data_IF_263504424494
#
_entry.id   IF_263504424494
#
_cell.length_a   1.000
_cell.length_b   1.000
_cell.length_c   1.000
_cell.angle_alpha   90.00
_cell.angle_beta   90.00
_cell.angle_gamma   90.00
#
_symmetry.space_group_name_H-M   'P 1'
#
loop_
_entity.id
_entity.type
_entity.pdbx_description
1 polymer ?
2 non-polymer ?
3 water ?
#
# COMPACT_ATOMS: atom_id res chain seq x y z
N UNK A 1 22.02 6.53 -8.62
CA UNK A 1 20.98 5.52 -8.43
C UNK A 1 19.90 6.05 -7.50
N UNK A 2 20.07 7.22 -6.87
CA UNK A 2 18.91 7.69 -6.08
C UNK A 2 18.01 8.52 -6.98
N UNK A 3 16.71 8.32 -6.79
CA UNK A 3 15.71 9.02 -7.60
C UNK A 3 14.59 9.54 -6.71
N UNK A 4 14.01 10.71 -7.02
CA UNK A 4 12.91 11.18 -6.18
C UNK A 4 11.57 10.84 -6.81
N UNK A 5 10.60 10.66 -5.94
CA UNK A 5 9.20 10.45 -6.34
C UNK A 5 8.24 11.13 -5.38
N UNK A 6 7.27 11.85 -5.94
CA UNK A 6 6.24 12.42 -5.09
C UNK A 6 5.04 11.46 -5.11
N UNK A 7 4.55 11.23 -3.89
CA UNK A 7 3.44 10.34 -3.63
C UNK A 7 2.39 11.02 -2.76
N UNK A 8 1.20 10.45 -2.82
CA UNK A 8 0.13 10.96 -1.97
C UNK A 8 -0.36 9.86 -1.04
N UNK A 9 -0.33 10.08 0.27
CA UNK A 9 -0.81 9.10 1.22
C UNK A 9 -1.98 9.70 2.02
N UNK A 10 -2.89 8.82 2.41
CA UNK A 10 -3.90 9.31 3.38
C UNK A 10 -3.18 9.69 4.66
N UNK A 11 -3.72 10.51 5.55
CA UNK A 11 -3.15 10.75 6.89
C UNK A 11 -3.03 9.46 7.67
N UNK A 12 -4.03 8.55 7.57
CA UNK A 12 -3.90 7.31 8.34
C UNK A 12 -2.73 6.41 7.96
N UNK A 13 -2.54 6.22 6.65
CA UNK A 13 -1.36 5.48 6.21
C UNK A 13 -0.09 6.22 6.55
N UNK A 14 -0.09 7.55 6.40
CA UNK A 14 1.16 8.30 6.70
C UNK A 14 1.50 8.15 8.18
N UNK A 15 0.45 8.17 9.03
CA UNK A 15 0.81 8.02 10.47
C UNK A 15 1.39 6.65 10.71
N UNK A 16 0.84 5.60 10.07
CA UNK A 16 1.40 4.27 10.31
C UNK A 16 2.83 4.20 9.79
N UNK A 17 3.06 4.83 8.63
CA UNK A 17 4.41 4.92 8.09
C UNK A 17 5.35 5.61 9.07
N UNK A 18 4.97 6.79 9.59
CA UNK A 18 5.85 7.49 10.54
C UNK A 18 6.10 6.67 11.79
N UNK A 19 5.12 6.01 12.39
CA UNK A 19 5.38 5.15 13.54
C UNK A 19 6.38 4.04 13.27
N UNK A 20 6.16 3.35 12.14
CA UNK A 20 7.05 2.22 11.84
C UNK A 20 8.48 2.67 11.63
N UNK A 21 8.63 3.77 10.89
CA UNK A 21 9.95 4.31 10.61
C UNK A 21 10.63 4.75 11.91
N UNK A 22 9.89 5.42 12.79
CA UNK A 22 10.53 5.88 14.04
C UNK A 22 10.98 4.67 14.84
N UNK A 23 10.18 3.63 14.80
CA UNK A 23 10.43 2.40 15.55
C UNK A 23 11.74 1.77 15.17
N UNK A 24 11.95 1.76 13.86
CA UNK A 24 13.10 1.09 13.27
C UNK A 24 14.29 2.01 13.06
N UNK A 25 14.19 3.27 13.44
CA UNK A 25 15.26 4.24 13.22
C UNK A 25 15.48 4.50 11.72
N UNK A 26 14.40 4.50 10.93
CA UNK A 26 14.53 4.71 9.48
C UNK A 26 13.86 5.99 8.99
N UNK A 27 14.42 6.54 7.91
CA UNK A 27 13.66 7.60 7.21
C UNK A 27 12.39 7.01 6.61
N UNK A 28 11.42 7.86 6.28
CA UNK A 28 10.21 7.35 5.57
C UNK A 28 10.59 6.60 4.31
N UNK A 29 11.55 7.13 3.57
CA UNK A 29 12.02 6.54 2.33
C UNK A 29 12.57 5.13 2.52
N UNK A 30 13.35 4.97 3.59
CA UNK A 30 13.97 3.67 3.87
C UNK A 30 12.90 2.71 4.37
N UNK A 31 11.95 3.21 5.17
CA UNK A 31 10.88 2.32 5.61
C UNK A 31 10.02 1.87 4.45
N UNK A 32 9.66 2.80 3.56
CA UNK A 32 8.94 2.36 2.35
C UNK A 32 9.74 1.34 1.56
N UNK A 33 11.05 1.51 1.40
CA UNK A 33 11.88 0.56 0.71
C UNK A 33 11.81 -0.83 1.38
N UNK A 34 11.89 -0.89 2.70
CA UNK A 34 11.77 -2.17 3.44
C UNK A 34 10.44 -2.84 3.13
N UNK A 35 9.35 -2.06 3.20
CA UNK A 35 8.03 -2.64 3.05
C UNK A 35 7.88 -3.11 1.61
N UNK A 36 8.47 -2.38 0.66
CA UNK A 36 8.28 -2.80 -0.73
C UNK A 36 9.02 -4.12 -1.02
N UNK A 37 10.20 -4.26 -0.42
CA UNK A 37 10.94 -5.52 -0.66
C UNK A 37 10.22 -6.66 0.02
N UNK A 38 9.60 -6.43 1.17
CA UNK A 38 8.86 -7.49 1.86
C UNK A 38 7.68 -7.93 1.00
N UNK A 39 7.03 -6.93 0.39
CA UNK A 39 5.87 -7.22 -0.45
C UNK A 39 6.28 -7.96 -1.71
N UNK A 40 7.38 -7.51 -2.32
CA UNK A 40 7.86 -8.16 -3.54
C UNK A 40 8.16 -9.64 -3.26
N UNK A 41 8.76 -9.89 -2.11
CA UNK A 41 9.08 -11.21 -1.58
C UNK A 41 7.86 -12.11 -1.43
N UNK A 42 6.76 -11.53 -0.95
CA UNK A 42 5.58 -12.24 -0.55
C UNK A 42 4.79 -12.90 -1.65
N UNK A 43 5.46 -13.64 -2.51
CA UNK A 43 4.82 -14.34 -3.62
C UNK A 43 5.36 -15.77 -3.70
N UNK B 1 -6.73 14.70 5.76
CA UNK B 1 -6.78 14.89 4.32
C UNK B 1 -5.82 13.94 3.61
N UNK B 2 -5.58 14.19 2.33
CA UNK B 2 -4.51 13.55 1.57
C UNK B 2 -3.21 14.30 1.87
N UNK B 3 -2.09 13.59 1.88
CA UNK B 3 -0.84 14.23 2.24
C UNK B 3 0.19 13.94 1.15
N UNK B 4 0.88 14.98 0.72
CA UNK B 4 1.82 14.84 -0.38
C UNK B 4 3.23 14.87 0.16
N UNK B 5 4.06 13.91 -0.30
CA UNK B 5 5.41 13.93 0.23
C UNK B 5 6.37 13.37 -0.82
N UNK B 6 7.63 13.74 -0.68
CA UNK B 6 8.61 13.32 -1.68
C UNK B 6 9.58 12.39 -0.96
N UNK B 7 9.74 11.25 -1.60
CA UNK B 7 10.63 10.20 -1.13
C UNK B 7 11.77 10.00 -2.13
N UNK B 8 12.81 9.34 -1.63
CA UNK B 8 13.95 9.01 -2.48
C UNK B 8 14.09 7.49 -2.51
N UNK B 9 14.17 6.89 -3.69
CA UNK B 9 14.32 5.45 -3.84
C UNK B 9 15.53 5.15 -4.73
N UNK B 10 16.21 4.02 -4.50
CA UNK B 10 17.18 3.57 -5.47
C UNK B 10 16.45 3.30 -6.80
N UNK B 11 17.16 3.47 -7.91
CA UNK B 11 16.61 3.13 -9.21
C UNK B 11 16.02 1.74 -9.28
N UNK B 12 16.68 0.72 -8.74
CA UNK B 12 16.10 -0.63 -8.77
C UNK B 12 14.79 -0.76 -8.02
N UNK B 13 14.68 -0.07 -6.88
CA UNK B 13 13.49 -0.21 -6.06
C UNK B 13 12.35 0.52 -6.79
N UNK B 14 12.65 1.67 -7.38
CA UNK B 14 11.62 2.44 -8.09
C UNK B 14 11.17 1.70 -9.34
N UNK B 15 12.10 1.04 -10.04
CA UNK B 15 11.65 0.28 -11.21
C UNK B 15 10.76 -0.88 -10.77
N UNK B 16 11.11 -1.56 -9.66
CA UNK B 16 10.23 -2.65 -9.22
C UNK B 16 8.90 -2.14 -8.72
N UNK B 17 8.92 -0.99 -8.03
CA UNK B 17 7.67 -0.36 -7.64
C UNK B 17 6.73 -0.12 -8.81
N UNK B 18 7.26 0.43 -9.90
CA UNK B 18 6.42 0.72 -11.08
C UNK B 18 5.85 -0.57 -11.65
N UNK B 19 6.71 -1.59 -11.65
CA UNK B 19 6.28 -2.86 -12.23
C UNK B 19 5.14 -3.49 -11.46
N UNK B 20 5.34 -3.52 -10.12
CA UNK B 20 4.32 -4.06 -9.25
C UNK B 20 3.02 -3.27 -9.31
N UNK B 21 3.15 -1.94 -9.31
CA UNK B 21 1.96 -1.09 -9.40
C UNK B 21 1.21 -1.33 -10.71
N UNK B 22 1.95 -1.39 -11.81
CA UNK B 22 1.31 -1.67 -13.12
C UNK B 22 0.70 -3.07 -13.14
N UNK B 23 1.37 -4.07 -12.58
CA UNK B 23 0.80 -5.41 -12.59
C UNK B 23 -0.52 -5.47 -11.83
N UNK B 24 -0.67 -4.73 -10.74
CA UNK B 24 -1.86 -4.67 -9.91
C UNK B 24 -2.86 -3.61 -10.32
N UNK B 25 -2.58 -2.78 -11.34
CA UNK B 25 -3.45 -1.72 -11.75
C UNK B 25 -3.65 -0.60 -10.74
N UNK B 26 -2.62 -0.37 -9.90
CA UNK B 26 -2.55 0.61 -8.85
C UNK B 26 -1.67 1.82 -9.16
N UNK B 27 -1.98 2.98 -8.60
CA UNK B 27 -0.97 4.04 -8.57
C UNK B 27 0.23 3.61 -7.73
N UNK B 28 1.39 4.21 -7.90
CA UNK B 28 2.50 3.88 -7.02
C UNK B 28 2.18 4.27 -5.57
N UNK B 29 1.39 5.32 -5.35
CA UNK B 29 1.06 5.68 -3.95
C UNK B 29 0.24 4.59 -3.25
N UNK B 30 -0.68 4.02 -4.05
CA UNK B 30 -1.53 2.93 -3.58
C UNK B 30 -0.73 1.65 -3.40
N UNK B 31 0.17 1.39 -4.34
CA UNK B 31 1.06 0.23 -4.17
C UNK B 31 1.89 0.37 -2.92
N UNK B 32 2.48 1.55 -2.66
CA UNK B 32 3.21 1.74 -1.40
C UNK B 32 2.31 1.57 -0.18
N UNK B 33 1.07 2.08 -0.22
CA UNK B 33 0.14 1.92 0.88
C UNK B 33 -0.18 0.45 1.14
N UNK B 34 -0.41 -0.33 0.08
CA UNK B 34 -0.63 -1.77 0.30
C UNK B 34 0.62 -2.41 0.93
N UNK B 35 1.78 -2.03 0.39
CA UNK B 35 3.02 -2.63 0.90
C UNK B 35 3.19 -2.27 2.37
N UNK B 36 2.95 -0.99 2.74
CA UNK B 36 3.13 -0.60 4.13
C UNK B 36 2.21 -1.34 5.09
N UNK B 37 0.95 -1.50 4.64
CA UNK B 37 -0.01 -2.16 5.53
C UNK B 37 0.27 -3.65 5.61
N UNK B 38 0.68 -4.27 4.50
CA UNK B 38 1.09 -5.69 4.50
C UNK B 38 2.24 -5.88 5.50
N UNK B 39 3.25 -5.03 5.39
CA UNK B 39 4.37 -5.12 6.33
C UNK B 39 3.88 -4.95 7.76
N UNK B 40 3.06 -3.95 8.07
CA UNK B 40 2.59 -3.67 9.41
C UNK B 40 1.85 -4.88 9.98
N UNK B 41 1.00 -5.51 9.13
CA UNK B 41 0.21 -6.62 9.67
C UNK B 41 1.10 -7.85 9.81
N UNK B 42 2.12 -7.92 8.96
CA UNK B 42 2.95 -9.11 8.96
C UNK B 42 3.85 -9.18 10.17
N UNK B 43 3.91 -8.11 10.97
CA UNK B 43 4.80 -8.24 12.13
C UNK B 43 4.15 -7.74 13.40
N UNK B 44 3.10 -6.93 13.27
CA UNK B 44 2.62 -6.19 14.44
C UNK B 44 1.15 -5.85 14.38
N UNK B 45 0.57 -5.53 15.54
CA UNK B 45 -0.83 -5.14 15.63
C UNK B 45 -0.96 -3.73 16.21
N UNK C 1 -7.15 -11.69 -15.24
CA UNK C 1 -6.87 -11.02 -16.50
C UNK C 1 -8.12 -10.94 -17.36
N UNK C 2 -9.21 -10.37 -16.89
CA UNK C 2 -9.50 -9.87 -15.55
C UNK C 2 -11.01 -9.61 -15.48
N UNK C 3 -11.60 -10.36 -14.57
CA UNK C 3 -12.98 -10.76 -14.49
C UNK C 3 -13.85 -9.82 -13.68
N UNK C 4 -15.06 -9.51 -14.15
CA UNK C 4 -16.04 -8.84 -13.31
C UNK C 4 -16.83 -9.87 -12.48
N UNK C 5 -17.50 -9.38 -11.44
CA UNK C 5 -18.24 -10.11 -10.42
C UNK C 5 -19.23 -9.26 -9.64
N UNK C 6 -20.48 -9.74 -9.52
CA UNK C 6 -21.45 -8.98 -8.75
C UNK C 6 -21.63 -9.62 -7.37
N UNK C 7 -21.54 -8.86 -6.29
CA UNK C 7 -21.65 -9.34 -4.91
C UNK C 7 -22.74 -8.62 -4.12
N UNK C 8 -23.15 -9.10 -2.95
CA UNK C 8 -23.97 -8.38 -1.99
C UNK C 8 -23.30 -8.20 -0.64
N UNK C 9 -23.31 -6.99 -0.08
CA UNK C 9 -22.70 -6.63 1.18
C UNK C 9 -23.71 -5.84 2.04
N UNK C 10 -23.49 -5.93 3.33
CA UNK C 10 -24.12 -5.12 4.38
C UNK C 10 -23.90 -3.65 4.03
N UNK C 11 -24.90 -2.77 4.08
CA UNK C 11 -24.65 -1.34 3.81
C UNK C 11 -23.57 -0.83 4.75
N UNK C 12 -23.55 -1.40 5.95
CA UNK C 12 -22.44 -1.22 6.86
C UNK C 12 -21.15 -1.80 6.28
N UNK C 13 -21.16 -2.96 5.62
CA UNK C 13 -19.83 -3.42 5.21
C UNK C 13 -19.32 -2.57 4.04
N UNK C 14 -20.27 -2.18 3.21
CA UNK C 14 -20.02 -1.36 2.03
C UNK C 14 -19.46 -0.01 2.48
N UNK C 15 -20.05 0.64 3.47
CA UNK C 15 -19.48 1.91 3.94
C UNK C 15 -18.05 1.75 4.40
N UNK C 16 -17.70 0.67 5.12
CA UNK C 16 -16.35 0.50 5.61
C UNK C 16 -15.40 0.26 4.42
N UNK C 17 -15.91 -0.45 3.45
CA UNK C 17 -15.07 -0.78 2.28
C UNK C 17 -14.70 0.52 1.57
N UNK C 18 -15.66 1.40 1.35
CA UNK C 18 -15.38 2.74 0.80
C UNK C 18 -14.36 3.51 1.61
N UNK C 19 -14.51 3.53 2.93
CA UNK C 19 -13.54 4.24 3.76
C UNK C 19 -12.12 3.66 3.61
N UNK C 20 -12.04 2.35 3.67
CA UNK C 20 -10.77 1.64 3.56
C UNK C 20 -10.13 1.84 2.19
N UNK C 21 -10.95 1.69 1.15
CA UNK C 21 -10.46 1.92 -0.21
C UNK C 21 -9.89 3.33 -0.35
N UNK C 22 -10.61 4.36 0.11
CA UNK C 22 -10.05 5.70 0.03
C UNK C 22 -8.77 5.88 0.84
N UNK C 23 -8.71 5.36 2.06
CA UNK C 23 -7.50 5.47 2.89
C UNK C 23 -6.31 4.84 2.18
N UNK C 24 -6.54 3.85 1.33
CA UNK C 24 -5.45 3.14 0.62
C UNK C 24 -5.20 3.72 -0.76
N UNK C 25 -6.06 4.63 -1.25
CA UNK C 25 -5.80 5.25 -2.53
C UNK C 25 -6.09 4.36 -3.71
N UNK C 26 -7.04 3.44 -3.54
CA UNK C 26 -7.35 2.51 -4.61
C UNK C 26 -8.86 2.21 -4.68
N UNK C 27 -9.21 1.44 -5.69
CA UNK C 27 -10.63 1.16 -5.95
C UNK C 27 -11.16 0.18 -4.93
N UNK C 28 -12.50 0.16 -4.83
CA UNK C 28 -13.09 -0.84 -3.93
C UNK C 28 -12.76 -2.24 -4.40
N UNK C 29 -12.70 -2.49 -5.71
CA UNK C 29 -12.29 -3.78 -6.25
C UNK C 29 -10.89 -4.18 -5.77
N UNK C 30 -9.95 -3.23 -5.89
CA UNK C 30 -8.59 -3.49 -5.46
C UNK C 30 -8.49 -3.75 -3.96
N UNK C 31 -9.29 -2.97 -3.21
CA UNK C 31 -9.34 -3.18 -1.77
C UNK C 31 -9.87 -4.57 -1.42
N UNK C 32 -10.92 -5.06 -2.06
CA UNK C 32 -11.35 -6.45 -1.86
C UNK C 32 -10.27 -7.44 -2.24
N UNK C 33 -9.62 -7.20 -3.39
CA UNK C 33 -8.52 -8.06 -3.78
C UNK C 33 -7.42 -8.15 -2.73
N UNK C 34 -6.96 -7.02 -2.20
CA UNK C 34 -5.93 -6.95 -1.15
C UNK C 34 -6.39 -7.70 0.09
N UNK C 35 -7.66 -7.49 0.47
CA UNK C 35 -8.17 -8.17 1.67
C UNK C 35 -8.29 -9.67 1.52
N UNK C 36 -8.70 -10.13 0.34
CA UNK C 36 -8.75 -11.57 0.10
C UNK C 36 -7.35 -12.18 0.12
N UNK C 37 -6.38 -11.49 -0.47
CA UNK C 37 -5.01 -12.00 -0.39
C UNK C 37 -4.53 -12.06 1.05
N UNK C 38 -4.83 -11.06 1.86
CA UNK C 38 -4.46 -11.05 3.28
C UNK C 38 -5.09 -12.21 4.04
N UNK C 39 -6.33 -12.58 3.68
CA UNK C 39 -7.03 -13.61 4.41
C UNK C 39 -6.49 -15.00 4.08
N UNK C 40 -6.15 -15.16 2.81
CA UNK C 40 -5.57 -16.43 2.38
C UNK C 40 -4.35 -16.68 3.27
N UNK C 41 -3.59 -15.62 3.48
CA UNK C 41 -2.50 -15.59 4.45
C UNK C 41 -3.04 -16.00 5.83
N UNK C 42 -2.84 -15.16 6.82
CA UNK C 42 -3.21 -15.34 8.20
C UNK C 42 -3.23 -16.77 8.69
X LIG D 1 12.48 10.30 3.62
X LIG E 1 1.73 5.95 -10.59
X LIG F 1 -14.13 2.62 -6.10
#
# INVERSE_FOLDING_TARGET
MKKRLTITLSESVLENLEKMAREMGLSKSAMISVALENYKKGQER
MKKRLTITLSESVLENLEKMAREMGLSKSAMISVALENYKKGQER
MKKRLTITLSESVLENLEKMAREMGLSKSAMISVALENYKKGQER
CL CL
CL CL
CL CL
#
